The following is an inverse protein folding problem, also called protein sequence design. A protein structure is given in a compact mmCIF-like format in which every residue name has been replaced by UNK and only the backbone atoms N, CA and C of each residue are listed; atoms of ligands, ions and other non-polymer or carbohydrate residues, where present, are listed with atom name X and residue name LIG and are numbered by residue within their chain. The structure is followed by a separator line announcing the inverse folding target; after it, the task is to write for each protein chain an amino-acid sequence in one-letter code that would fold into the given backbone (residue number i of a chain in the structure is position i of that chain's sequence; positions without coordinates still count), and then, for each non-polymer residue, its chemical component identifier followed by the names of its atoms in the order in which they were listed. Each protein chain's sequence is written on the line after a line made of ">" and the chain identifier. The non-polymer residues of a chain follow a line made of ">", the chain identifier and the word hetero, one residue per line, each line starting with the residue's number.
data_IF_563792795450
#
_entry.id   IF_563792795450
#
_cell.length_a   1.000
_cell.length_b   1.000
_cell.length_c   1.000
_cell.angle_alpha   90.00
_cell.angle_beta   90.00
_cell.angle_gamma   90.00
#
_symmetry.space_group_name_H-M   'P 1'
#
loop_
_entity.id
_entity.type
_entity.pdbx_description
1 polymer ?
#
# COMPACT_ATOMS: atom_id res chain seq x y z
N UNK A 1 56.30 -10.35 24.54
CA UNK A 1 54.93 -11.00 25.43
C UNK A 1 53.84 -10.27 24.41
N UNK A 2 53.05 -11.14 23.26
CA UNK A 2 52.04 -10.57 22.51
C UNK A 2 50.80 -10.46 22.87
N UNK A 3 50.30 -9.27 22.92
CA UNK A 3 48.77 -9.27 22.95
C UNK A 3 48.44 -7.93 22.03
N UNK A 4 47.86 -8.55 20.96
CA UNK A 4 47.28 -7.22 19.65
C UNK A 4 45.93 -7.64 19.53
N UNK A 5 45.25 -6.99 20.73
CA UNK A 5 43.31 -7.01 20.70
C UNK A 5 43.06 -7.11 19.72
N UNK A 6 42.55 -7.87 18.49
CA UNK A 6 41.77 -7.70 17.30
C UNK A 6 40.07 -7.01 18.46
N UNK A 7 40.26 -5.71 17.58
CA UNK A 7 38.10 -5.29 17.84
C UNK A 7 37.90 -5.57 16.62
N UNK A 8 37.09 -6.46 17.15
CA UNK A 8 35.75 -7.52 15.87
C UNK A 8 34.86 -6.21 16.20
N UNK A 9 34.39 -5.31 15.12
CA UNK A 9 33.59 -4.48 14.34
C UNK A 9 32.24 -5.06 14.08
N UNK A 10 31.58 -5.65 14.71
CA UNK A 10 30.50 -6.65 14.90
C UNK A 10 29.56 -5.27 13.70
N UNK A 11 29.36 -5.24 12.52
CA UNK A 11 28.38 -4.40 11.56
C UNK A 11 27.07 -5.12 12.07
N UNK A 12 26.38 -4.52 12.58
CA UNK A 12 24.73 -5.05 13.03
C UNK A 12 24.03 -4.18 11.61
N UNK A 13 23.84 -5.08 10.36
CA UNK A 13 23.02 -4.60 9.47
C UNK A 13 21.50 -4.90 10.09
N UNK A 14 21.02 -3.29 10.57
CA UNK A 14 19.94 -3.19 10.31
C UNK A 14 19.05 -3.08 9.14
N UNK A 15 18.36 -4.32 9.09
CA UNK A 15 17.44 -4.75 8.27
C UNK A 15 16.38 -3.74 7.63
N UNK A 16 16.54 -2.31 7.55
CA UNK A 16 15.61 -1.53 7.22
C UNK A 16 14.84 -1.64 5.89
N UNK A 17 13.60 -2.81 6.42
CA UNK A 17 12.44 -2.73 5.52
C UNK A 17 11.93 -1.43 5.69
N UNK A 18 11.43 -1.02 4.86
CA UNK A 18 10.97 0.77 4.46
C UNK A 18 10.32 0.12 3.72
N UNK A 19 9.44 -0.85 3.41
CA UNK A 19 7.81 -1.04 2.54
C UNK A 19 6.63 -1.20 2.81
N UNK A 20 5.86 -1.26 2.32
CA UNK A 20 4.73 -1.39 2.94
C UNK A 20 3.44 -1.72 2.01
N UNK A 21 2.58 -1.76 2.46
CA UNK A 21 1.27 -2.48 2.00
C UNK A 21 -0.21 -2.01 2.13
N UNK A 22 -1.69 -2.11 2.14
CA UNK A 22 -2.39 -1.53 2.68
C UNK A 22 -2.99 -2.44 3.27
N UNK A 23 -3.05 -2.91 4.60
CA UNK A 23 -3.37 -3.48 5.71
C UNK A 23 -4.97 -3.84 5.78
N UNK A 24 -5.41 -2.59 5.52
CA UNK A 24 -6.89 -2.22 5.91
C UNK A 24 -7.72 -1.65 5.11
N UNK A 25 -9.42 -1.59 4.69
CA UNK A 25 -10.10 -0.70 4.11
C UNK A 25 -11.30 -0.46 5.18
N UNK A 26 -11.54 0.66 5.81
CA UNK A 26 -13.04 1.03 6.21
C UNK A 26 -13.97 1.73 5.16
N UNK A 27 -14.89 1.33 4.88
CA UNK A 27 -16.42 2.20 3.91
C UNK A 27 -17.37 2.01 4.74
N UNK A 28 -17.70 2.67 5.01
CA UNK A 28 -19.32 3.16 5.71
C UNK A 28 -19.06 2.81 6.77
N UNK A 29 -18.10 2.46 7.89
CA UNK A 29 -17.94 2.00 9.23
C UNK A 29 -17.89 0.04 8.96
N UNK A 30 -17.85 -0.41 7.71
CA UNK A 30 -17.16 -1.70 7.44
C UNK A 30 -15.94 -2.01 6.92
N UNK A 31 -15.31 -2.75 8.32
CA UNK A 31 -13.90 -2.84 7.99
C UNK A 31 -13.50 -4.67 6.94
N UNK A 32 -12.37 -4.09 6.24
CA UNK A 32 -11.91 -5.61 5.91
C UNK A 32 -10.46 -5.60 5.47
N UNK A 33 -9.89 -7.01 5.59
CA UNK A 33 -8.48 -6.82 5.83
C UNK A 33 -8.04 -7.09 4.87
N UNK A 34 -6.59 -6.53 4.87
CA UNK A 34 -5.97 -7.44 3.21
C UNK A 34 -4.75 -8.12 4.21
N UNK A 35 -4.28 -8.96 2.89
CA UNK A 35 -3.44 -10.55 3.56
C UNK A 35 -1.72 -9.25 3.33
N UNK A 36 -0.79 -9.65 4.06
CA UNK A 36 0.50 -9.25 4.35
C UNK A 36 1.17 -10.23 3.19
N UNK A 37 1.39 -9.45 2.02
CA UNK A 37 2.08 -9.84 0.78
C UNK A 37 3.04 -11.27 0.47
N UNK A 38 3.98 -11.39 1.51
CA UNK A 38 4.95 -12.51 1.89
C UNK A 38 4.26 -13.64 2.47
N UNK A 39 3.30 -13.46 2.69
CA UNK A 39 2.30 -14.45 3.98
C UNK A 39 1.24 -15.24 2.86
N UNK A 40 1.46 -16.66 3.27
CA UNK A 40 0.48 -17.43 2.90
C UNK A 40 -1.09 -17.42 3.26
N UNK A 41 -1.47 -16.55 3.69
CA UNK A 41 -2.82 -15.74 4.23
C UNK A 41 -3.74 -15.82 3.00
N UNK A 42 -4.39 -16.33 2.52
CA UNK A 42 -5.03 -15.35 0.83
C UNK A 42 -6.57 -15.65 1.56
N UNK A 43 -7.11 -15.28 3.17
CA UNK A 43 -8.19 -15.09 3.41
C UNK A 43 -9.33 -14.04 2.37
N UNK A 44 -10.44 -14.20 2.52
CA UNK A 44 -10.98 -13.31 1.31
C UNK A 44 -11.19 -11.59 2.08
N UNK A 45 -11.10 -11.10 0.64
CA UNK A 45 -10.90 -9.38 0.97
C UNK A 45 -11.04 -8.72 -0.41
N UNK A 46 -11.66 -7.34 -0.44
CA UNK A 46 -11.83 -6.95 -1.67
C UNK A 46 -10.43 -5.91 -1.96
N UNK A 47 -9.59 -6.06 -1.37
CA UNK A 47 -8.22 -5.87 -1.29
C UNK A 47 -7.41 -6.81 -2.12
N UNK A 48 -6.96 -6.28 -3.39
CA UNK A 48 -5.99 -7.23 -4.28
C UNK A 48 -4.80 -7.05 -3.40
N UNK A 49 -4.45 -8.56 -3.34
CA UNK A 49 -3.27 -8.52 -2.34
C UNK A 49 -1.96 -8.87 -3.89
N UNK A 50 -0.97 -7.80 -3.10
CA UNK A 50 0.48 -7.93 -3.78
C UNK A 50 1.34 -9.20 -3.28
N UNK A 51 1.98 -9.52 -4.39
CA UNK A 51 3.41 -10.33 -3.95
C UNK A 51 4.96 -9.90 -3.23
N UNK A 52 4.31 -8.72 -3.09
CA UNK A 52 5.60 -8.07 -2.48
C UNK A 52 4.98 -6.92 -1.94
N UNK A 53 5.94 -6.12 -0.71
CA UNK A 53 6.03 -4.73 -0.64
C UNK A 53 6.78 -3.55 -1.60
N UNK A 54 7.72 -4.49 -2.43
CA UNK A 54 8.58 -3.52 -3.04
C UNK A 54 8.04 -2.70 -3.87
N UNK A 55 8.36 -1.09 -4.07
CA UNK A 55 7.69 0.00 -4.86
C UNK A 55 7.87 -0.47 -6.21
N UNK A 56 6.62 -0.03 -7.05
CA UNK A 56 6.75 0.25 -8.37
C UNK A 56 7.57 1.28 -8.74
N UNK A 57 9.05 0.78 -9.68
CA UNK A 57 9.69 2.43 -9.46
C UNK A 57 9.49 3.09 -10.85
N UNK A 58 8.79 2.90 -11.82
CA UNK A 58 8.51 3.53 -12.53
C UNK A 58 7.13 3.69 -12.96
N UNK A 59 6.88 4.96 -13.75
CA UNK A 59 5.62 5.39 -14.07
C UNK A 59 4.74 4.32 -15.41
N UNK A 60 5.71 3.66 -16.18
CA UNK A 60 4.83 3.15 -17.32
C UNK A 60 4.96 1.63 -17.25
N UNK A 61 5.51 1.15 -15.93
CA UNK A 61 5.68 -0.02 -15.48
C UNK A 61 3.68 -0.94 -15.06
N UNK A 62 3.62 -1.49 -16.09
CA UNK A 62 1.79 -2.23 -16.47
C UNK A 62 1.68 -2.91 -14.95
N UNK A 63 2.42 -2.97 -13.43
CA UNK A 63 2.30 -3.32 -12.24
C UNK A 63 1.75 -1.73 -11.24
N UNK A 64 2.00 -0.81 -12.13
CA UNK A 64 1.86 0.41 -11.73
C UNK A 64 -0.33 0.36 -11.53
N UNK A 65 -1.20 -0.07 -12.14
CA UNK A 65 -2.51 0.13 -11.40
C UNK A 65 -3.33 -0.37 -10.34
N UNK A 66 -2.41 -1.71 -9.82
CA UNK A 66 -2.60 -2.60 -9.09
C UNK A 66 -1.65 -3.05 -7.81
N UNK A 67 -0.31 -3.22 -8.24
CA UNK A 67 0.77 -3.43 -7.34
C UNK A 67 1.19 -4.48 -7.81
N UNK A 68 2.61 -5.14 -7.47
CA UNK A 68 3.26 -5.94 -8.26
C UNK A 68 2.73 -7.56 -8.04
N UNK A 69 2.28 -8.33 -8.92
CA UNK A 69 2.15 -9.46 -8.61
C UNK A 69 0.54 -9.46 -8.22
N UNK A 70 -0.09 -8.15 -8.13
CA UNK A 70 -1.77 -8.50 -7.87
C UNK A 70 -2.62 -9.16 -8.68
N UNK A 71 -3.60 -9.75 -8.34
CA UNK A 71 -4.48 -10.46 -8.95
C UNK A 71 -6.04 -9.55 -8.36
N UNK A 72 -7.15 -9.98 -9.38
CA UNK A 72 -8.29 -9.87 -8.71
C UNK A 72 -8.70 -10.13 -7.48
N UNK A 73 -9.56 -9.33 -6.82
CA UNK A 73 -9.84 -9.71 -5.36
C UNK A 73 -10.77 -10.86 -5.27
N UNK A 74 -11.21 -11.23 -3.67
CA UNK A 74 -12.30 -13.15 -3.84
C UNK A 74 -13.48 -12.14 -3.28
N UNK A 75 -13.22 -10.85 -3.39
CA UNK A 75 -14.87 -10.25 -2.46
C UNK A 75 -14.68 -8.63 -3.22
N UNK A 76 -15.99 -8.58 -3.06
CA UNK A 76 -16.76 -6.41 -3.40
C UNK A 76 -17.17 -5.79 -2.13
N UNK A 77 -16.59 -5.39 -1.88
CA UNK A 77 -16.85 -4.26 -0.73
C UNK A 77 -17.90 -3.61 -1.47
N UNK A 78 -19.53 -3.30 -0.73
CA UNK A 78 -20.54 -2.65 -0.74
C UNK A 78 -20.36 -0.98 -0.45
N UNK A 79 -20.29 -0.01 -1.34
CA UNK A 79 -20.36 1.44 -1.11
C UNK A 79 -21.72 2.34 -1.41
N UNK A 80 -21.84 2.98 -0.71
CA UNK A 80 -22.74 4.37 -0.90
C UNK A 80 -21.88 5.85 -1.58
N UNK A 81 -22.31 5.88 -2.12
CA UNK A 81 -21.98 7.73 -3.12
C UNK A 81 -22.11 8.27 -1.55
N UNK A 82 -20.50 8.98 -1.44
CA UNK A 82 -20.50 9.88 -0.21
C UNK A 82 -20.20 8.93 1.51
N UNK A 83 -20.02 7.82 1.32
CA UNK A 83 -19.45 7.06 2.31
C UNK A 83 -17.59 7.90 2.12
N UNK A 84 -17.54 7.48 3.59
CA UNK A 84 -16.32 8.11 3.90
C UNK A 84 -15.16 6.16 3.80
N UNK A 85 -14.51 6.14 2.86
CA UNK A 85 -13.12 5.17 3.01
C UNK A 85 -12.01 5.57 3.48
N UNK A 86 -11.48 4.89 4.71
CA UNK A 86 -10.67 5.31 5.24
C UNK A 86 -9.57 3.94 4.47
N UNK A 87 -8.59 4.03 4.91
CA UNK A 87 -7.06 3.15 4.15
C UNK A 87 -5.93 3.31 4.98
N UNK A 88 -5.92 1.69 6.04
CA UNK A 88 -4.31 1.78 6.55
C UNK A 88 -3.63 1.37 6.24
N UNK A 89 -2.47 1.19 6.10
CA UNK A 89 -1.21 1.38 5.47
C UNK A 89 -0.20 0.89 7.00
N UNK A 90 0.77 -0.29 6.52
CA UNK A 90 1.62 -0.98 7.55
C UNK A 90 3.28 -1.12 6.62
N UNK A 91 3.88 -1.18 6.89
CA UNK A 91 5.50 -1.72 6.80
C UNK A 91 5.77 -3.22 6.75
N UNK A 92 5.20 -3.53 7.99
CA UNK A 92 4.48 -5.43 8.34
C UNK A 92 3.71 -5.56 9.07
N UNK A 93 3.30 -6.98 9.83
CA UNK A 93 2.78 -7.67 10.78
C UNK A 93 2.67 -6.47 11.83
N UNK A 94 2.03 -5.73 12.18
CA UNK A 94 1.92 -4.73 13.46
C UNK A 94 2.85 -3.62 13.42
N UNK A 95 3.75 -3.38 11.96
CA UNK A 95 4.25 -2.03 12.12
C UNK A 95 3.95 -0.80 11.52
N UNK A 96 4.05 0.21 11.73
CA UNK A 96 3.93 1.08 11.17
C UNK A 96 4.30 1.65 9.80
N UNK A 97 3.98 2.46 8.70
CA UNK A 97 4.54 3.09 7.55
C UNK A 97 5.45 3.83 7.98
N UNK A 98 6.30 3.83 7.18
CA UNK A 98 7.85 4.56 7.13
C UNK A 98 8.35 5.97 7.02
N UNK A 99 7.93 5.67 5.41
CA UNK A 99 8.30 6.69 4.45
C UNK A 99 7.40 7.91 4.95
N UNK A 100 7.92 9.21 5.15
CA UNK A 100 7.31 10.27 5.69
C UNK A 100 7.36 11.27 4.23
N UNK A 101 7.68 10.89 3.14
CA UNK A 101 7.86 12.25 1.81
C UNK A 101 7.07 11.59 0.88
N UNK A 102 6.04 12.03 0.31
CA UNK A 102 5.29 11.79 -0.92
C UNK A 102 3.65 12.13 -0.53
N UNK A 103 3.29 12.84 -1.84
CA UNK A 103 1.80 13.01 -2.18
C UNK A 103 1.46 11.19 -1.86
N UNK A 104 -0.17 11.40 -1.18
CA UNK A 104 -1.01 10.20 -1.63
C UNK A 104 -2.53 10.68 -2.33
N UNK A 105 -2.68 10.01 -3.21
CA UNK A 105 -3.59 10.07 -4.67
C UNK A 105 -4.56 8.68 -4.38
N UNK A 106 -5.81 8.83 -4.69
CA UNK A 106 -6.84 7.63 -4.43
C UNK A 106 -7.29 7.99 -6.16
N UNK A 107 -7.79 6.53 -6.91
CA UNK A 107 -8.24 6.87 -7.84
C UNK A 107 -9.02 5.91 -7.76
N UNK A 108 -10.57 6.26 -8.68
CA UNK A 108 -11.42 5.10 -9.04
C UNK A 108 -11.35 4.66 -10.53
N UNK A 109 -12.01 3.75 -10.77
CA UNK A 109 -11.70 3.18 -12.19
C UNK A 109 -13.64 2.31 -12.43
N UNK A 110 -14.25 2.56 -13.42
CA UNK A 110 -15.28 2.10 -13.64
C UNK A 110 -15.08 0.50 -14.40
N UNK A 111 -16.07 -0.72 -13.43
CA UNK A 111 -16.09 -1.33 -13.71
C UNK A 111 -17.11 -1.52 -15.11
N UNK A 112 -16.96 -2.68 -15.99
CA UNK A 112 -17.96 -2.57 -17.18
C UNK A 112 -19.03 -3.31 -16.91
N UNK A 113 -19.89 -2.75 -17.63
CA UNK A 113 -21.47 -3.15 -17.34
C UNK A 113 -21.82 -4.80 -17.70
N UNK A 114 -22.16 -5.34 -16.56
CA UNK A 114 -22.47 -6.84 -16.53
C UNK A 114 -21.44 -7.66 -15.89
N UNK A 115 -20.28 -6.93 -15.16
CA UNK A 115 -19.02 -7.03 -14.45
C UNK A 115 -19.27 -7.09 -13.04
N UNK A 116 -18.45 -7.59 -11.86
CA UNK A 116 -18.10 -7.26 -11.11
C UNK A 116 -16.73 -7.15 -10.71
N UNK A 117 -16.12 -6.29 -9.60
CA UNK A 117 -15.01 -5.70 -9.50
C UNK A 117 -13.60 -6.93 -9.27
N UNK A 118 -14.24 -7.82 -8.39
CA UNK A 118 -13.59 -8.94 -8.28
C UNK A 118 -13.43 -10.15 -9.49
N UNK A 119 -13.67 -9.58 -10.90
CA UNK A 119 -13.47 -9.81 -12.20
C UNK A 119 -13.03 -9.47 -12.96
N UNK A 120 -12.81 -7.86 -12.60
CA UNK A 120 -12.21 -7.44 -13.66
C UNK A 120 -10.82 -7.19 -13.86
N UNK A 121 -10.11 -6.59 -14.99
CA UNK A 121 -8.76 -6.65 -15.55
C UNK A 121 -8.55 -5.09 -15.53
N UNK A 122 -7.81 -4.64 -14.10
CA UNK A 122 -7.30 -3.16 -14.04
C UNK A 122 -6.67 -2.87 -15.17
N UNK A 123 -5.96 -3.86 -16.23
CA UNK A 123 -4.95 -3.09 -16.66
C UNK A 123 -4.85 -2.01 -17.87
N UNK A 124 -6.34 -2.07 -18.72
CA UNK A 124 -6.55 -1.55 -19.17
C UNK A 124 -8.01 -0.10 -18.87
N UNK A 125 -7.92 -0.17 -16.96
CA UNK A 125 -9.07 0.19 -16.90
C UNK A 125 -8.90 2.14 -17.02
N UNK A 126 -9.75 2.79 -17.00
CA UNK A 126 -9.73 4.25 -17.04
C UNK A 126 -10.06 4.75 -15.66
N UNK A 127 -8.66 5.32 -14.91
CA UNK A 127 -8.72 6.21 -13.92
C UNK A 127 -9.26 7.28 -14.02
N UNK A 128 -9.87 7.62 -12.74
CA UNK A 128 -10.00 9.15 -12.49
C UNK A 128 -9.59 9.45 -11.55
N UNK A 129 -9.16 10.47 -10.84
CA UNK A 129 -8.71 10.92 -9.87
C UNK A 129 -9.63 11.71 -8.84
N UNK A 130 -10.02 10.63 -7.57
CA UNK A 130 -11.09 10.81 -6.69
C UNK A 130 -10.43 12.34 -5.14
N UNK A 131 -8.89 11.99 -5.03
CA UNK A 131 -8.21 12.41 -3.33
C UNK A 131 -6.83 12.92 -4.45
N UNK A 132 -6.24 14.16 -3.87
CA UNK A 132 -4.68 13.69 -3.72
C UNK A 132 -4.46 14.58 -2.40
N UNK A 133 -3.03 14.93 -1.43
CA UNK A 133 -2.74 15.51 -1.06
C UNK A 133 -1.19 15.24 -1.28
N UNK A 134 -0.38 16.69 -1.38
CA UNK A 134 1.06 16.57 -0.89
C UNK A 134 1.56 17.03 -0.07
N UNK A 135 2.34 18.52 0.00
CA UNK A 135 2.60 19.06 1.12
C UNK A 135 1.87 20.17 1.55
N UNK A 136 2.15 19.77 3.36
CA UNK A 136 0.79 19.96 4.06
C UNK A 136 0.21 21.57 3.77
N UNK A 137 1.39 22.70 4.00
CA UNK A 137 1.80 24.06 3.68
C UNK A 137 2.38 24.17 2.72
N UNK A 138 2.64 23.66 1.55
CA UNK A 138 3.60 24.42 0.53
C UNK A 138 4.96 23.70 0.46
N UNK A 139 6.01 24.53 -0.52
CA UNK A 139 7.06 24.21 -1.06
C UNK A 139 7.75 23.88 0.45
N UNK A 140 8.47 22.59 0.93
CA UNK A 140 8.96 22.35 2.07
C UNK A 140 8.35 22.32 3.69
N UNK A 141 7.26 22.17 3.68
CA UNK A 141 6.59 21.60 4.41
C UNK A 141 6.72 19.96 4.44
N UNK A 142 6.20 19.45 5.63
CA UNK A 142 6.17 18.28 5.44
C UNK A 142 5.02 17.46 4.82
N UNK A 143 5.36 16.04 4.12
CA UNK A 143 4.10 15.56 3.14
C UNK A 143 2.68 15.25 4.19
N UNK A 144 2.01 14.77 3.63
CA UNK A 144 0.78 13.79 4.15
C UNK A 144 1.04 12.46 4.28
N UNK A 145 2.12 12.20 4.13
CA UNK A 145 2.76 10.44 4.12
C UNK A 145 3.47 10.78 5.66
N UNK A 146 3.74 11.30 6.37
CA UNK A 146 4.15 11.55 7.87
C UNK A 146 3.22 11.15 8.70
N UNK A 147 1.83 11.49 8.40
CA UNK A 147 0.67 11.32 8.91
C UNK A 147 0.02 10.18 8.84
N UNK A 148 0.73 9.43 8.09
CA UNK A 148 0.59 7.79 8.11
C UNK A 148 1.70 6.89 9.02
N UNK A 149 2.49 7.39 8.75
CA UNK A 149 3.90 6.77 9.46
C UNK A 149 3.88 6.76 11.60
N UNK A 150 3.12 7.24 12.31
CA UNK A 150 2.96 7.44 13.83
C UNK A 150 1.96 5.89 14.09
#
# INVERSE_FOLDING_TARGET
>A
MLFRAAIATLAAVAGVSAHGYIDRVTIGGKSYSGSYPFSNNNAPSPIRKTTTTYPVPSANDPNMNCGIGAKEASQVAAANPGDRVTISWKNGPDKNWVHTMGPIMTYLAQVPAGQTADKFNARNAKFFKIAQTGQKAGRGSDWVQLDIST
#
